data_IF_188402050781
#
_entry.id   IF_188402050781
#
_cell.length_a   1.000
_cell.length_b   1.000
_cell.length_c   1.000
_cell.angle_alpha   90.00
_cell.angle_beta   90.00
_cell.angle_gamma   90.00
#
_symmetry.space_group_name_H-M   'P 1'
#
loop_
_entity.id
_entity.type
_entity.pdbx_description
1 polymer ?
#
# COMPACT_ATOMS: atom_id res chain seq x y z
N UNK A 1 35.37 -12.09 39.24
CA UNK A 1 34.17 -11.46 40.43
C UNK A 1 33.61 -10.59 40.36
N UNK A 2 33.29 -9.35 39.36
CA UNK A 2 32.56 -8.13 38.65
C UNK A 2 30.55 -8.35 38.42
N UNK A 3 30.69 -9.52 37.77
CA UNK A 3 29.27 -10.36 37.61
C UNK A 3 28.35 -10.13 38.70
N UNK A 4 28.86 -11.07 39.99
CA UNK A 4 27.60 -11.43 40.79
C UNK A 4 27.68 -10.05 41.38
N UNK A 5 28.12 -9.37 41.73
CA UNK A 5 27.68 -8.06 42.04
C UNK A 5 26.22 -7.20 41.77
N UNK A 6 26.69 -7.14 40.34
CA UNK A 6 25.44 -6.26 39.22
C UNK A 6 24.32 -7.46 39.65
N UNK A 7 24.60 -8.61 39.82
CA UNK A 7 23.20 -9.42 39.72
C UNK A 7 22.12 -9.18 40.84
N UNK A 8 23.41 -9.12 42.01
CA UNK A 8 22.93 -9.30 43.41
C UNK A 8 22.01 -7.42 43.64
N UNK A 9 22.91 -6.78 43.00
CA UNK A 9 21.97 -5.25 42.67
C UNK A 9 20.62 -5.19 41.86
N UNK A 10 20.34 -5.76 40.89
CA UNK A 10 19.57 -5.69 39.91
C UNK A 10 17.99 -6.70 40.57
N UNK A 11 18.95 -8.23 41.25
CA UNK A 11 17.66 -8.29 42.15
C UNK A 11 16.93 -7.82 43.41
N UNK A 12 18.01 -7.04 44.21
CA UNK A 12 17.47 -5.82 45.49
C UNK A 12 17.18 -4.78 44.66
N UNK A 13 17.34 -3.96 43.65
CA UNK A 13 16.28 -3.25 43.16
C UNK A 13 14.80 -3.41 42.99
N UNK A 14 14.94 -4.87 41.58
CA UNK A 14 13.94 -5.57 41.72
C UNK A 14 13.14 -5.70 42.74
N UNK A 15 13.03 -6.15 43.88
CA UNK A 15 12.95 -6.33 45.01
C UNK A 15 12.01 -5.45 45.80
N UNK A 16 12.90 -3.84 46.00
CA UNK A 16 12.54 -2.94 46.33
C UNK A 16 11.49 -2.12 45.56
N UNK A 17 11.68 -2.48 43.70
CA UNK A 17 10.29 -1.92 43.10
C UNK A 17 9.52 -2.65 43.15
N UNK A 18 9.17 -4.02 43.38
CA UNK A 18 8.38 -4.96 43.61
C UNK A 18 7.56 -4.44 44.65
N UNK A 19 7.84 -3.91 45.95
CA UNK A 19 7.35 -3.61 46.95
C UNK A 19 6.90 -2.32 47.33
N UNK A 20 7.27 -1.30 46.03
CA UNK A 20 6.97 0.63 46.15
C UNK A 20 6.15 0.31 45.09
N UNK A 21 6.14 -1.04 43.88
CA UNK A 21 4.35 -0.83 43.43
C UNK A 21 3.32 -1.36 43.59
N UNK A 22 2.21 -0.24 43.88
CA UNK A 22 1.20 -0.33 44.52
C UNK A 22 0.56 -1.65 43.99
N UNK A 23 -0.61 -2.17 45.08
CA UNK A 23 -1.49 -3.55 44.65
C UNK A 23 -1.91 -3.31 43.38
N UNK A 24 -1.64 -3.46 42.29
CA UNK A 24 -2.57 -3.00 41.16
C UNK A 24 -3.76 -3.34 41.46
N UNK A 25 -5.07 -2.18 40.86
CA UNK A 25 -6.33 -3.12 40.92
C UNK A 25 -6.60 -4.10 40.24
N UNK A 26 -8.20 -4.55 40.80
CA UNK A 26 -8.55 -5.99 40.07
C UNK A 26 -9.87 -5.78 40.03
N UNK A 27 -10.86 -6.19 39.05
CA UNK A 27 -11.88 -6.15 38.76
C UNK A 27 -12.25 -7.06 39.45
N UNK A 28 -13.05 -6.74 40.99
CA UNK A 28 -13.64 -8.18 41.53
C UNK A 28 -14.98 -7.98 41.21
N UNK A 29 -15.76 -9.06 41.78
CA UNK A 29 -16.94 -8.91 41.30
C UNK A 29 -18.15 -7.98 41.98
N UNK A 30 -17.30 -7.53 43.30
CA UNK A 30 -17.89 -6.08 44.13
C UNK A 30 -17.51 -5.10 43.12
N UNK A 31 -16.29 -4.42 42.23
CA UNK A 31 -16.06 -2.95 41.43
C UNK A 31 -17.07 -3.70 40.61
N UNK A 32 -17.61 -4.41 39.91
CA UNK A 32 -18.76 -4.83 39.05
C UNK A 32 -19.61 -4.56 38.95
N UNK A 33 -20.76 -4.37 40.69
CA UNK A 33 -21.80 -3.74 40.99
C UNK A 33 -21.63 -2.56 41.48
N UNK A 34 -20.67 -1.42 40.80
CA UNK A 34 -20.42 -0.31 41.39
C UNK A 34 -20.86 0.53 40.20
N UNK A 35 -22.19 1.77 40.20
CA UNK A 35 -22.51 1.65 38.54
C UNK A 35 -21.65 2.73 38.11
N UNK A 36 -20.76 3.37 38.93
CA UNK A 36 -19.68 4.22 37.86
C UNK A 36 -18.70 3.12 37.25
N UNK A 37 -18.48 2.19 37.48
CA UNK A 37 -17.82 0.94 36.79
C UNK A 37 -18.43 0.34 35.47
N UNK A 38 -19.80 0.09 36.29
CA UNK A 38 -20.98 -0.17 34.45
C UNK A 38 -20.43 0.77 33.51
N UNK A 39 -21.31 2.41 34.04
CA UNK A 39 -20.93 3.35 33.23
C UNK A 39 -20.22 3.40 32.51
N UNK A 40 -18.54 3.05 33.19
CA UNK A 40 -17.62 3.46 32.43
C UNK A 40 -17.58 2.41 31.18
N UNK A 41 -17.53 1.34 31.55
CA UNK A 41 -17.15 -0.09 30.76
C UNK A 41 -18.95 0.22 29.60
N UNK A 42 -19.91 0.89 30.08
CA UNK A 42 -20.69 0.83 29.09
C UNK A 42 -20.23 2.50 27.91
N UNK A 43 -19.66 2.66 28.33
CA UNK A 43 -19.18 4.60 27.32
C UNK A 43 -18.02 3.73 27.08
N UNK A 44 -17.19 3.05 27.57
CA UNK A 44 -16.40 2.22 26.40
C UNK A 44 -16.64 1.45 25.64
N UNK A 45 -17.68 0.56 26.00
CA UNK A 45 -18.46 -0.10 24.79
C UNK A 45 -18.79 0.38 23.61
N UNK A 46 -19.97 1.83 23.91
CA UNK A 46 -20.13 2.39 23.19
C UNK A 46 -18.82 3.44 22.24
N UNK A 47 -17.85 3.85 22.68
CA UNK A 47 -17.09 4.29 22.05
C UNK A 47 -16.19 3.19 20.95
N UNK A 48 -16.10 2.10 21.22
CA UNK A 48 -15.53 1.00 20.68
C UNK A 48 -16.61 1.05 19.28
N UNK A 49 -17.94 0.30 19.58
CA UNK A 49 -18.89 0.18 18.27
C UNK A 49 -18.75 1.08 17.55
N UNK A 50 -18.66 3.11 18.08
CA UNK A 50 -18.84 3.95 17.13
C UNK A 50 -17.73 4.02 16.55
N UNK A 51 -16.43 3.51 16.88
CA UNK A 51 -15.33 3.58 16.15
C UNK A 51 -15.44 2.32 15.40
N UNK A 52 -15.61 1.49 15.37
CA UNK A 52 -15.67 0.66 14.52
C UNK A 52 -16.72 0.49 13.33
N UNK A 53 -17.94 0.97 13.70
CA UNK A 53 -18.97 1.59 13.04
C UNK A 53 -18.29 1.98 11.54
N UNK A 54 -17.36 2.97 11.57
CA UNK A 54 -17.07 4.15 10.94
C UNK A 54 -15.53 3.64 9.99
N UNK A 55 -15.37 2.35 10.55
CA UNK A 55 -13.51 2.38 10.12
C UNK A 55 -14.14 2.38 8.02
N UNK A 56 -13.09 2.52 7.85
CA UNK A 56 -12.12 2.47 6.04
C UNK A 56 -11.52 1.66 6.00
N UNK A 57 -11.85 0.92 5.04
CA UNK A 57 -10.76 -0.08 4.22
C UNK A 57 -10.04 0.50 2.72
N UNK A 58 -10.10 1.41 2.78
CA UNK A 58 -10.10 1.65 1.33
C UNK A 58 -8.38 2.77 1.59
N UNK A 59 -7.77 1.69 1.32
CA UNK A 59 -6.21 2.81 1.43
C UNK A 59 -5.24 2.61 0.63
N UNK A 60 -5.36 3.42 -0.88
CA UNK A 60 -4.29 3.81 -1.64
C UNK A 60 -3.14 3.55 -1.15
N UNK A 61 -2.01 3.27 -2.38
CA UNK A 61 -0.25 3.33 -2.31
C UNK A 61 -0.14 5.31 -2.07
N UNK A 62 -0.89 5.52 -2.46
CA UNK A 62 -0.84 7.34 -2.21
C UNK A 62 -0.85 7.71 -0.95
N UNK A 63 -1.97 6.72 -0.10
CA UNK A 63 -2.16 7.12 1.26
C UNK A 63 -0.72 6.34 2.06
N UNK A 64 0.03 5.90 1.77
CA UNK A 64 1.42 5.46 2.06
C UNK A 64 2.06 6.38 1.91
N UNK A 65 2.49 7.52 1.17
CA UNK A 65 3.38 8.02 0.86
C UNK A 65 3.45 9.24 1.60
N UNK A 66 5.03 9.61 1.97
CA UNK A 66 4.81 10.42 3.31
C UNK A 66 5.75 11.88 2.33
N UNK A 67 5.46 11.94 1.07
CA UNK A 67 5.52 12.89 0.72
C UNK A 67 4.91 14.02 0.92
N UNK A 68 5.60 15.25 1.45
CA UNK A 68 5.08 17.12 1.95
C UNK A 68 4.20 17.39 0.27
N UNK A 69 2.78 17.64 0.67
CA UNK A 69 2.12 18.20 -0.51
C UNK A 69 2.39 19.24 -1.16
N UNK A 70 3.31 20.42 -0.81
CA UNK A 70 3.86 21.05 -1.53
C UNK A 70 4.88 20.17 -2.59
N UNK A 71 5.65 19.29 -2.44
CA UNK A 71 6.64 18.49 -3.19
C UNK A 71 6.20 17.87 -4.11
N UNK A 72 4.86 17.02 -4.00
CA UNK A 72 3.69 16.56 -5.28
C UNK A 72 2.91 17.26 -5.87
N UNK A 73 2.79 18.88 -5.26
CA UNK A 73 2.33 19.57 -5.69
C UNK A 73 3.11 20.35 -7.03
N UNK A 74 4.54 20.48 -6.94
CA UNK A 74 5.70 20.94 -7.38
C UNK A 74 6.04 19.96 -8.55
N UNK A 75 5.77 18.64 -8.16
CA UNK A 75 6.16 17.55 -8.93
C UNK A 75 5.05 17.89 -10.21
N UNK A 76 4.08 17.46 -9.78
CA UNK A 76 2.72 17.27 -10.77
C UNK A 76 2.80 18.87 -12.12
N UNK A 77 3.01 19.55 -11.06
CA UNK A 77 3.27 21.03 -11.95
C UNK A 77 4.12 21.10 -12.90
N UNK A 78 5.92 20.73 -12.59
CA UNK A 78 6.89 20.21 -13.96
C UNK A 78 6.23 19.02 -14.49
N UNK A 79 5.56 18.01 -14.23
CA UNK A 79 5.39 17.03 -14.68
C UNK A 79 4.56 17.26 -16.10
N UNK A 80 3.27 17.93 -15.33
CA UNK A 80 1.99 18.72 -16.99
C UNK A 80 2.83 19.55 -17.56
N UNK A 81 4.03 20.61 -17.00
CA UNK A 81 4.79 21.68 -17.87
C UNK A 81 5.23 20.74 -18.84
N UNK A 82 6.42 19.63 -18.58
CA UNK A 82 6.83 19.35 -19.18
C UNK A 82 6.06 17.93 -20.41
N UNK A 83 4.25 18.14 -19.94
CA UNK A 83 4.43 16.49 -20.39
C UNK A 83 4.83 15.46 -20.39
N UNK A 84 5.56 14.98 -19.25
CA UNK A 84 6.47 13.81 -18.97
C UNK A 84 5.22 12.92 -18.82
N UNK A 85 5.49 11.70 -19.01
CA UNK A 85 4.62 10.42 -19.25
C UNK A 85 4.53 9.92 -17.67
N UNK A 86 3.06 9.78 -17.60
CA UNK A 86 3.02 8.40 -16.31
C UNK A 86 3.34 7.41 -16.38
N UNK A 87 4.48 6.86 -15.38
CA UNK A 87 5.49 5.61 -15.28
C UNK A 87 4.12 4.45 -14.51
N UNK A 88 3.32 5.18 -14.08
CA UNK A 88 2.59 4.49 -13.44
C UNK A 88 1.33 3.81 -14.18
N UNK A 89 0.78 4.46 -15.37
CA UNK A 89 -0.58 4.11 -16.31
C UNK A 89 -0.03 4.45 -17.80
N UNK A 90 -0.04 2.89 -17.87
CA UNK A 90 0.72 3.10 -19.75
C UNK A 90 -0.29 1.57 -20.28
N UNK A 91 -0.50 1.58 -21.60
CA UNK A 91 -0.66 0.54 -22.58
C UNK A 91 0.65 -0.39 -22.53
N UNK A 92 0.37 -1.49 -22.85
CA UNK A 92 0.92 -2.40 -23.55
C UNK A 92 0.27 -3.14 -24.16
N UNK A 93 1.14 -3.10 -25.91
CA UNK A 93 0.83 -3.57 -26.84
C UNK A 93 1.28 -4.75 -27.37
N UNK A 94 0.81 -5.79 -27.44
CA UNK A 94 1.22 -7.38 -28.08
C UNK A 94 0.93 -7.82 -29.09
N UNK A 95 1.94 -8.40 -30.50
CA UNK A 95 1.54 -9.08 -31.23
C UNK A 95 2.61 -9.71 -31.89
N UNK A 96 2.23 -10.39 -33.06
CA UNK A 96 3.44 -11.71 -33.85
C UNK A 96 4.58 -10.90 -33.82
N UNK A 97 4.51 -9.81 -34.80
CA UNK A 97 5.48 -8.87 -35.12
C UNK A 97 5.39 -7.33 -34.63
N UNK A 98 6.19 -7.31 -34.87
CA UNK A 98 6.82 -5.16 -34.22
C UNK A 98 5.84 -4.71 -35.48
N UNK A 99 5.84 -4.62 -36.63
CA UNK A 99 4.70 -4.11 -37.32
C UNK A 99 3.67 -4.13 -36.73
N UNK A 100 3.10 -5.35 -36.76
CA UNK A 100 1.71 -5.66 -35.64
C UNK A 100 1.40 -5.28 -34.87
N UNK A 101 2.69 -4.72 -33.87
CA UNK A 101 1.99 -4.57 -32.94
C UNK A 101 2.29 -2.86 -33.24
N UNK A 102 2.81 -2.30 -34.00
CA UNK A 102 3.06 -1.01 -34.33
C UNK A 102 1.58 -0.09 -34.86
N UNK A 103 1.15 -1.62 -35.93
CA UNK A 103 -0.50 -1.39 -36.52
C UNK A 103 -1.48 -1.12 -35.25
N UNK A 104 -1.60 -1.93 -34.06
CA UNK A 104 -2.34 -1.92 -33.20
C UNK A 104 -2.11 -0.60 -32.04
N UNK A 105 -1.10 0.04 -31.99
CA UNK A 105 0.02 1.55 -31.26
C UNK A 105 -1.21 2.12 -32.25
N UNK A 106 -0.96 2.69 -33.54
CA UNK A 106 -1.55 3.51 -34.24
C UNK A 106 -3.30 3.27 -33.93
N UNK A 107 -3.61 2.53 -34.04
CA UNK A 107 -5.11 2.28 -33.96
C UNK A 107 -5.80 2.21 -32.66
N UNK A 108 -4.97 2.41 -31.76
CA UNK A 108 -4.70 2.83 -30.15
C UNK A 108 -4.82 4.15 -29.88
N UNK A 109 -4.12 4.76 -30.97
CA UNK A 109 -3.93 6.44 -30.96
C UNK A 109 -5.03 6.91 -31.30
N UNK A 110 -5.64 6.43 -32.47
CA UNK A 110 -7.06 6.87 -33.24
C UNK A 110 -8.08 6.38 -32.35
N UNK A 111 -8.24 5.60 -31.69
CA UNK A 111 -9.51 5.38 -30.52
C UNK A 111 -9.19 6.32 -29.36
N UNK A 112 -8.02 6.76 -29.11
CA UNK A 112 -8.07 7.65 -27.99
C UNK A 112 -8.19 9.45 -28.04
N UNK A 113 -7.85 9.25 -29.19
CA UNK A 113 -8.27 10.67 -30.50
C UNK A 113 -9.95 10.81 -30.86
N UNK A 114 -10.29 9.25 -31.06
CA UNK A 114 -12.15 9.72 -30.72
C UNK A 114 -12.63 10.32 -29.46
N UNK A 115 -12.28 9.87 -28.42
CA UNK A 115 -12.74 9.73 -27.08
C UNK A 115 -12.62 11.56 -26.68
N UNK A 116 -13.48 12.42 -26.44
CA UNK A 116 -13.65 13.67 -26.29
C UNK A 116 -12.67 13.88 -24.58
N UNK A 117 -12.88 13.09 -23.71
CA UNK A 117 -12.55 13.14 -22.38
C UNK A 117 -11.32 12.73 -22.47
N UNK A 118 -10.56 12.53 -23.85
CA UNK A 118 -9.24 11.42 -23.51
C UNK A 118 -8.00 13.00 -24.13
N UNK A 119 -8.73 13.52 -25.12
CA UNK A 119 -8.09 14.65 -25.80
C UNK A 119 -6.77 15.26 -25.19
N UNK A 120 -7.24 15.41 -24.22
CA UNK A 120 -5.62 16.01 -23.36
C UNK A 120 -4.68 15.52 -22.55
N UNK A 121 -5.11 14.11 -23.09
CA UNK A 121 -3.82 13.61 -23.07
C UNK A 121 -2.46 13.51 -24.06
N UNK A 122 -1.30 13.14 -23.36
CA UNK A 122 -0.33 13.41 -24.44
C UNK A 122 0.40 11.80 -24.87
N UNK A 123 0.03 11.42 -25.58
CA UNK A 123 0.45 9.85 -26.07
C UNK A 123 2.00 9.89 -25.96
N UNK A 124 3.00 8.63 -25.70
CA UNK A 124 4.22 8.84 -25.91
C UNK A 124 4.50 7.31 -26.11
N UNK A 125 4.84 6.77 -27.73
CA UNK A 125 4.83 5.64 -28.11
C UNK A 125 5.87 5.29 -29.13
N UNK A 126 6.51 3.99 -29.29
CA UNK A 126 7.31 3.43 -30.35
C UNK A 126 6.83 4.12 -32.13
N UNK A 127 5.38 4.04 -32.33
CA UNK A 127 4.45 4.29 -33.47
C UNK A 127 4.69 5.86 -33.91
N UNK A 128 5.10 6.41 -32.99
CA UNK A 128 5.19 8.20 -33.57
C UNK A 128 6.64 7.99 -33.89
N UNK A 129 7.75 7.34 -33.49
CA UNK A 129 9.30 7.13 -34.65
C UNK A 129 9.47 6.22 -35.22
N UNK A 130 8.38 5.27 -35.34
CA UNK A 130 8.56 3.94 -36.56
C UNK A 130 7.08 3.73 -36.51
N UNK A 131 6.70 4.14 -37.61
CA UNK A 131 5.74 3.63 -37.98
C UNK A 131 5.18 2.66 -38.53
N UNK A 132 4.17 2.31 -38.17
CA UNK A 132 4.26 0.32 -38.81
C UNK A 132 4.42 0.59 -40.59
N UNK A 133 4.71 -0.64 -41.22
CA UNK A 133 5.24 -1.64 -42.74
C UNK A 133 3.75 -0.65 -43.28
N UNK A 134 2.29 -0.80 -43.15
CA UNK A 134 1.94 -0.22 -43.84
C UNK A 134 1.27 0.90 -43.58
N UNK A 135 1.43 1.82 -42.49
CA UNK A 135 1.43 3.50 -42.54
C UNK A 135 2.56 3.98 -43.43
N UNK A 136 3.92 3.09 -43.38
CA UNK A 136 4.87 3.54 -43.95
C UNK A 136 5.08 3.83 -45.79
N UNK A 137 4.45 2.77 -46.06
CA UNK A 137 3.98 2.38 -47.64
C UNK A 137 2.41 3.23 -47.80
N UNK A 138 1.70 3.51 -47.10
CA UNK A 138 0.68 4.48 -47.40
C UNK A 138 1.05 6.16 -47.52
N UNK A 139 2.14 6.45 -46.42
CA UNK A 139 2.17 7.54 -46.30
C UNK A 139 3.32 8.01 -47.44
N UNK A 140 4.29 7.14 -48.05
CA UNK A 140 5.27 6.63 -48.74
C UNK A 140 4.48 7.08 -50.56
N UNK A 141 3.56 6.48 -50.52
CA UNK A 141 2.71 6.56 -51.71
C UNK A 141 1.54 8.14 -51.84
N UNK A 142 1.45 8.66 -50.34
CA UNK A 142 0.90 9.83 -50.54
C UNK A 142 1.85 10.96 -50.77
N UNK A 143 3.09 10.61 -50.27
CA UNK A 143 4.32 11.74 -51.17
C UNK A 143 4.96 11.47 -51.85
N UNK A 144 4.60 10.56 -52.99
CA UNK A 144 4.75 10.22 -53.85
C UNK A 144 3.92 10.79 -54.98
N UNK A 145 2.31 10.45 -54.50
CA UNK A 145 1.31 11.09 -55.41
C UNK A 145 1.32 12.87 -55.41
N UNK A 146 1.63 13.65 -54.10
CA UNK A 146 1.76 14.72 -53.87
C UNK A 146 3.13 15.43 -54.84
N UNK A 147 4.40 14.16 -55.04
CA UNK A 147 5.83 14.77 -55.58
C UNK A 147 5.27 15.18 -57.04
N UNK A 148 4.72 13.88 -57.12
CA UNK A 148 4.08 14.15 -58.75
C UNK A 148 3.67 15.12 -59.54
N UNK A 149 2.52 15.55 -58.45
CA UNK A 149 1.57 16.98 -58.80
C UNK A 149 2.03 18.31 -58.80
N UNK A 150 3.29 18.23 -57.82
CA UNK A 150 4.09 19.69 -57.43
C UNK A 150 5.41 19.30 -58.58
N UNK A 151 5.56 18.15 -58.60
CA UNK A 151 6.65 18.16 -60.24
C UNK A 151 6.57 19.10 -61.12
N UNK A 152 5.44 19.47 -62.05
CA UNK A 152 5.77 20.34 -63.05
C UNK A 152 6.13 21.97 -62.84
N UNK A 153 5.25 22.18 -61.59
CA UNK A 153 5.66 23.98 -61.05
C UNK A 153 6.93 24.17 -60.60
N UNK A 154 7.35 22.97 -59.86
CA UNK A 154 8.82 23.16 -58.89
C UNK A 154 9.97 23.19 -60.05
N UNK A 155 9.70 21.90 -61.46
CA UNK A 155 10.37 22.08 -62.06
C UNK A 155 10.73 23.66 -63.16
N UNK A 156 9.34 24.20 -63.18
CA UNK A 156 9.10 25.68 -63.42
C UNK A 156 9.90 26.73 -63.09
N UNK A 157 10.01 26.41 -61.30
CA UNK A 157 10.36 27.45 -60.78
C UNK A 157 11.91 27.39 -60.46
N UNK A 158 12.29 26.11 -60.18
CA UNK A 158 13.57 25.70 -59.58
C UNK A 158 14.67 24.97 -60.78
N UNK A 159 14.21 24.52 -61.82
CA UNK A 159 15.04 24.27 -62.75
C UNK A 159 15.12 22.51 -62.23
N UNK A 160 14.67 21.86 -61.55
CA UNK A 160 14.80 21.07 -60.98
C UNK A 160 13.42 19.86 -60.59
N UNK A 161 13.24 18.76 -61.33
CA UNK A 161 12.65 17.60 -60.60
C UNK A 161 13.08 17.37 -59.03
N UNK A 162 11.73 17.46 -58.29
CA UNK A 162 12.06 16.76 -57.20
C UNK A 162 12.26 15.08 -57.04
N UNK A 163 13.13 14.54 -56.52
CA UNK A 163 13.21 13.34 -56.38
C UNK A 163 12.17 12.88 -55.30
N UNK A 164 11.66 11.47 -55.77
CA UNK A 164 10.37 10.67 -55.17
C UNK A 164 10.97 10.54 -53.45
N UNK A 165 10.20 9.76 -53.08
CA UNK A 165 10.55 9.11 -51.42
C UNK A 165 11.49 8.11 -52.07
N UNK A 166 11.72 8.01 -50.86
CA UNK A 166 12.85 6.92 -50.88
C UNK A 166 12.05 5.30 -50.81
N UNK A 167 12.72 3.95 -51.41
CA UNK A 167 11.63 2.81 -51.31
C UNK A 167 12.11 2.13 -50.02
N UNK A 168 12.63 2.44 -49.12
CA UNK A 168 13.22 1.53 -47.95
C UNK A 168 12.90 2.05 -46.75
N UNK A 169 12.22 0.97 -46.49
CA UNK A 169 11.40 1.25 -45.02
C UNK A 169 12.29 1.45 -43.96
N UNK A 170 11.83 2.31 -43.19
CA UNK A 170 12.64 2.24 -41.75
C UNK A 170 12.43 1.37 -40.89
N UNK A 171 13.33 0.95 -40.18
CA UNK A 171 13.35 -0.80 -39.60
C UNK A 171 13.90 -0.07 -38.18
N UNK A 172 13.63 -0.50 -36.96
CA UNK A 172 13.94 -0.38 -35.63
C UNK A 172 15.81 -0.17 -35.35
N UNK A 173 16.26 -1.62 -36.34
CA UNK A 173 17.34 -1.37 -36.13
C UNK A 173 18.36 0.59 -37.26
N UNK A 174 17.85 0.87 -37.29
CA UNK A 174 18.10 2.38 -38.46
C UNK A 174 17.59 3.40 -36.90
N UNK A 175 16.81 3.38 -36.42
CA UNK A 175 17.02 4.09 -35.22
C UNK A 175 17.89 3.94 -33.89
N UNK A 176 18.50 2.57 -34.05
CA UNK A 176 19.00 1.79 -33.21
C UNK A 176 20.81 2.49 -33.72
N UNK A 177 21.16 2.70 -34.27
CA UNK A 177 22.47 3.44 -34.72
C UNK A 177 22.18 4.74 -34.95
N UNK A 178 21.35 5.64 -33.91
CA UNK A 178 21.07 7.02 -33.86
C UNK A 178 20.93 7.30 -32.25
N UNK A 179 21.00 8.71 -32.42
CA UNK A 179 20.73 8.67 -30.68
C UNK A 179 19.33 8.76 -30.09
N UNK A 180 18.72 8.57 -31.05
CA UNK A 180 17.15 7.53 -30.52
C UNK A 180 17.18 6.35 -30.13
N UNK A 181 17.98 6.10 -29.76
CA UNK A 181 18.10 4.37 -29.22
C UNK A 181 17.68 4.29 -27.47
N UNK A 182 18.30 5.48 -27.03
CA UNK A 182 18.08 5.20 -25.47
C UNK A 182 16.13 5.68 -25.66
N UNK A 183 15.66 6.22 -26.88
CA UNK A 183 14.25 6.64 -26.50
C UNK A 183 13.55 5.13 -27.01
N UNK A 184 13.75 4.44 -28.09
CA UNK A 184 13.92 3.40 -28.61
C UNK A 184 13.17 2.01 -27.74
N UNK A 185 14.53 2.04 -26.76
CA UNK A 185 14.61 1.09 -25.71
C UNK A 185 13.49 1.32 -24.60
N UNK A 186 12.82 2.38 -24.20
CA UNK A 186 11.86 2.73 -23.11
C UNK A 186 10.73 2.09 -23.66
N UNK A 187 10.36 2.13 -24.98
CA UNK A 187 9.40 1.54 -25.42
C UNK A 187 8.84 0.57 -26.09
N UNK A 188 10.20 -0.74 -26.48
CA UNK A 188 10.37 -1.81 -26.87
C UNK A 188 10.30 -2.68 -25.64
N UNK A 189 9.60 -3.75 -25.11
CA UNK A 189 9.91 -4.48 -23.64
C UNK A 189 10.64 -5.78 -24.57
N UNK A 190 10.25 -6.27 -25.82
CA UNK A 190 10.24 -7.43 -25.74
C UNK A 190 10.27 -7.05 -27.69
N UNK A 191 11.30 -7.98 -27.89
CA UNK A 191 11.15 -8.18 -29.87
C UNK A 191 11.80 -9.30 -30.05
N UNK A 192 10.67 -10.48 -30.28
CA UNK A 192 11.66 -11.93 -30.19
C UNK A 192 11.09 -12.67 -31.64
N UNK A 193 11.29 -13.37 -32.57
CA UNK A 193 10.55 -13.95 -33.42
C UNK A 193 9.55 -14.40 -32.77
N UNK A 194 8.01 -14.11 -32.98
CA UNK A 194 6.32 -14.89 -33.08
C UNK A 194 6.00 -13.65 -31.86
N UNK A 195 6.59 -12.51 -31.33
CA UNK A 195 6.19 -11.84 -29.97
C UNK A 195 7.15 -10.80 -29.72
N UNK A 196 6.49 -9.56 -30.51
CA UNK A 196 6.74 -8.57 -30.02
C UNK A 196 5.82 -7.67 -29.32
N UNK A 197 6.35 -6.76 -27.96
CA UNK A 197 5.62 -5.96 -27.04
C UNK A 197 6.53 -4.75 -26.91
N UNK A 198 5.10 -3.85 -27.45
CA UNK A 198 5.38 -2.17 -26.94
C UNK A 198 4.78 -1.75 -25.86
N UNK A 199 5.20 -0.21 -25.61
CA UNK A 199 4.53 0.16 -24.19
C UNK A 199 4.65 1.84 -24.62
N UNK A 200 3.02 2.39 -24.59
CA UNK A 200 2.64 3.36 -25.33
C UNK A 200 2.19 4.07 -23.56
N UNK A 201 3.25 5.34 -23.11
CA UNK A 201 2.92 5.50 -22.34
C UNK A 201 2.28 6.90 -22.30
N UNK A 202 1.34 7.52 -21.30
CA UNK A 202 0.36 8.91 -21.54
C UNK A 202 0.56 9.59 -20.53
N UNK A 203 0.97 11.08 -20.63
CA UNK A 203 1.22 12.09 -20.00
C UNK A 203 -0.22 12.87 -19.79
N UNK A 204 -0.36 13.28 -18.43
CA UNK A 204 -1.61 13.90 -17.75
C UNK A 204 -2.72 12.76 -17.02
N UNK A 205 -2.90 12.04 -17.48
CA UNK A 205 -3.77 10.95 -16.69
C UNK A 205 -3.87 11.25 -15.50
N UNK A 206 -5.78 11.57 -15.20
CA UNK A 206 -6.50 11.92 -13.67
C UNK A 206 -6.91 11.00 -14.07
N UNK A 207 -7.80 10.83 -12.68
CA UNK A 207 -8.83 9.25 -12.55
C UNK A 207 -10.01 9.40 -13.34
N UNK A 208 -10.26 10.58 -13.24
CA UNK A 208 -11.51 9.83 -14.33
C UNK A 208 -11.37 9.72 -15.59
N UNK A 209 -10.40 9.28 -16.61
CA UNK A 209 -9.87 9.37 -17.46
C UNK A 209 -9.63 7.96 -17.39
N UNK A 210 -9.72 6.75 -16.47
CA UNK A 210 -9.14 5.38 -15.90
C UNK A 210 -10.33 4.61 -16.92
N UNK A 211 -11.87 4.88 -16.51
CA UNK A 211 -12.81 4.69 -17.26
C UNK A 211 -12.66 4.18 -19.01
N UNK A 212 -12.11 5.41 -19.17
CA UNK A 212 -12.18 5.21 -20.43
C UNK A 212 -11.17 4.88 -21.66
N UNK A 213 -9.97 4.91 -20.75
CA UNK A 213 -8.85 4.17 -21.26
C UNK A 213 -8.96 2.84 -21.24
N UNK A 214 -9.31 2.02 -19.61
CA UNK A 214 -10.00 0.53 -19.88
C UNK A 214 -10.76 0.33 -21.40
N UNK A 215 -11.39 1.34 -22.01
CA UNK A 215 -12.38 0.74 -22.64
C UNK A 215 -11.90 1.14 -24.05
N UNK A 216 -10.99 1.65 -24.28
CA UNK A 216 -10.21 2.52 -25.81
C UNK A 216 -8.94 0.93 -25.51
N UNK A 217 -8.61 0.41 -24.68
CA UNK A 217 -7.52 -0.73 -24.67
C UNK A 217 -8.53 -2.26 -25.24
N UNK A 218 -9.96 -2.40 -24.45
CA UNK A 218 -10.77 -3.34 -25.35
C UNK A 218 -10.99 -3.10 -26.73
N UNK A 219 -11.29 -1.48 -27.03
CA UNK A 219 -11.25 -1.81 -28.35
C UNK A 219 -10.33 -2.24 -29.53
N UNK A 220 -9.11 -2.36 -28.95
CA UNK A 220 -8.08 -2.53 -30.02
C UNK A 220 -7.09 -4.10 -29.29
N UNK A 221 -6.94 -4.92 -30.44
CA UNK A 221 -6.85 -6.56 -30.18
C UNK A 221 -5.51 -6.20 -29.78
N UNK A 222 -5.06 -7.36 -28.89
CA UNK A 222 -3.71 -7.67 -28.07
C UNK A 222 -3.14 -5.83 -27.32
N UNK A 223 -4.16 -5.19 -26.79
CA UNK A 223 -3.83 -3.80 -26.34
C UNK A 223 -4.37 -4.22 -24.84
N UNK A 224 -3.41 -3.84 -23.81
CA UNK A 224 -3.74 -3.78 -22.34
C UNK A 224 -3.76 -2.69 -21.95
N UNK A 225 -4.42 -2.23 -21.03
CA UNK A 225 -4.17 -1.33 -20.64
C UNK A 225 -3.77 -1.18 -19.08
N UNK A 226 -2.71 -0.81 -18.59
CA UNK A 226 -2.05 -1.06 -17.18
C UNK A 226 -1.93 0.13 -16.48
N UNK A 227 -2.60 -0.13 -15.06
CA UNK A 227 -2.58 0.82 -13.87
C UNK A 227 -1.50 0.45 -12.58
N UNK A 228 -0.74 0.40 -12.90
CA UNK A 228 0.40 -0.16 -11.74
C UNK A 228 -0.11 0.68 -10.01
N UNK A 229 -0.27 1.49 -10.16
CA UNK A 229 -0.73 2.20 -8.82
C UNK A 229 -2.17 1.34 -8.31
N UNK A 230 -3.34 1.11 -9.33
CA UNK A 230 -4.00 0.79 -8.76
C UNK A 230 -3.99 -1.04 -8.37
N UNK A 231 -2.91 -1.71 -9.42
CA UNK A 231 -2.56 -2.95 -9.09
C UNK A 231 -2.12 -3.21 -8.08
N UNK A 232 -1.10 -2.15 -7.16
CA UNK A 232 -0.52 -2.26 -6.22
C UNK A 232 -1.26 -1.77 -4.77
N UNK A 233 -2.83 -1.20 -5.13
CA UNK A 233 -2.95 -1.01 -4.07
C UNK A 233 -4.21 -2.17 -3.82
N UNK A 234 -4.95 -2.64 -5.16
CA UNK A 234 -5.58 -4.21 -4.91
C UNK A 234 -4.57 -5.26 -4.53
N UNK A 235 -3.45 -5.24 -4.51
CA UNK A 235 -2.46 -6.29 -3.69
C UNK A 235 -2.43 -5.86 -2.19
N UNK A 236 -2.31 -4.86 -1.81
CA UNK A 236 -1.88 -4.60 -0.75
C UNK A 236 -3.44 -4.55 0.34
N UNK A 237 -4.38 -4.27 -0.35
CA UNK A 237 -5.71 -4.37 0.15
C UNK A 237 -5.95 -6.15 0.64
N UNK A 238 -5.68 -6.82 -0.55
CA UNK A 238 -5.52 -8.56 -0.19
C UNK A 238 -4.71 -8.94 0.45
N UNK A 239 -3.30 -8.54 0.92
CA UNK A 239 -2.40 -8.82 2.14
C UNK A 239 -3.33 -8.69 3.28
N UNK A 240 -3.64 -6.94 3.50
CA UNK A 240 -4.47 -6.21 4.71
C UNK A 240 -5.29 -7.18 5.07
N UNK A 241 -6.51 -7.89 4.27
CA UNK A 241 -7.64 -8.71 4.68
C UNK A 241 -7.37 -10.05 5.48
N UNK A 242 -6.40 -10.36 4.17
CA UNK A 242 -5.43 -11.88 4.54
C UNK A 242 -5.13 -11.89 6.10
N UNK A 243 -4.35 -10.81 6.56
CA UNK A 243 -3.46 -11.14 7.77
C UNK A 243 -4.70 -10.59 9.17
N UNK A 244 -5.61 -9.83 8.50
CA UNK A 244 -6.52 -9.75 9.33
C UNK A 244 -7.85 -10.83 9.32
N UNK A 245 -7.56 -11.57 8.60
CA UNK A 245 -8.56 -12.96 8.60
C UNK A 245 -7.70 -13.96 9.35
N UNK A 246 -6.25 -14.13 8.94
CA UNK A 246 -5.50 -14.74 10.18
C UNK A 246 -5.15 -14.33 11.56
N UNK A 247 -5.16 -12.56 11.78
CA UNK A 247 -4.93 -12.42 13.06
C UNK A 247 -6.53 -13.13 13.83
N UNK A 248 -7.84 -12.97 13.41
CA UNK A 248 -8.86 -13.30 13.99
C UNK A 248 -9.23 -14.78 14.15
N UNK A 249 -8.54 -15.59 13.30
CA UNK A 249 -8.18 -16.74 13.04
C UNK A 249 -7.16 -17.41 14.08
N UNK A 250 -5.92 -16.30 14.35
CA UNK A 250 -4.85 -16.65 15.92
C UNK A 250 -5.98 -16.02 16.86
N UNK A 251 -6.62 -15.20 16.73
CA UNK A 251 -7.23 -15.03 18.18
C UNK A 251 -8.25 -16.10 19.01
N UNK A 252 -8.98 -16.70 18.09
CA UNK A 252 -9.61 -17.90 18.12
C UNK A 252 -8.62 -19.33 18.35
N UNK A 253 -7.85 -19.38 17.96
CA UNK A 253 -6.60 -20.92 17.94
C UNK A 253 -5.66 -20.44 19.16
N UNK A 254 -5.71 -19.37 19.35
CA UNK A 254 -4.70 -18.89 20.79
C UNK A 254 -5.55 -19.63 21.67
N UNK A 255 -6.78 -18.88 22.08
CA UNK A 255 -7.79 -19.20 23.15
C UNK A 255 -8.17 -20.11 23.27
N UNK A 256 -8.38 -21.07 22.29
CA UNK A 256 -8.50 -22.64 22.48
C UNK A 256 -7.14 -23.84 22.99
N UNK A 257 -5.91 -23.03 22.85
CA UNK A 257 -4.86 -23.48 23.02
C UNK A 257 -4.90 -23.52 24.40
N UNK A 258 -4.69 -21.94 25.10
CA UNK A 258 -4.76 -21.29 26.51
C UNK A 258 -5.95 -21.74 26.70
N UNK A 259 -6.94 -22.91 26.40
CA UNK A 259 -8.07 -22.90 27.43
C UNK A 259 -7.64 -24.52 27.89
N UNK A 260 -6.84 -25.23 27.21
CA UNK A 260 -6.35 -26.38 27.34
C UNK A 260 -5.49 -26.33 28.35
N UNK A 261 -4.64 -25.42 28.41
CA UNK A 261 -3.77 -25.28 29.67
C UNK A 261 -4.34 -24.39 30.96
N UNK A 262 -5.27 -23.41 30.53
CA UNK A 262 -5.58 -22.61 32.03
C UNK A 262 -7.49 -23.14 32.06
N UNK A 263 -8.02 -23.78 31.68
CA UNK A 263 -9.56 -24.01 31.65
C UNK A 263 -10.26 -23.02 31.27
N UNK A 264 -10.82 -22.49 32.14
CA UNK A 264 -12.41 -21.97 32.21
C UNK A 264 -11.42 -20.18 32.42
N UNK A 265 -9.92 -20.12 32.87
CA UNK A 265 -9.76 -18.86 32.86
C UNK A 265 -8.62 -18.28 31.74
N UNK A 266 -8.66 -18.99 30.57
CA UNK A 266 -8.04 -19.41 29.53
C UNK A 266 -8.28 -17.63 28.82
N UNK A 267 -9.64 -17.08 28.90
CA UNK A 267 -10.51 -16.03 28.45
C UNK A 267 -9.35 -14.37 29.20
N UNK A 268 -9.41 -14.95 30.13
CA UNK A 268 -8.08 -13.59 31.01
C UNK A 268 -7.53 -13.42 30.33
N UNK A 269 -6.43 -14.54 29.84
CA UNK A 269 -5.19 -14.06 28.91
C UNK A 269 -5.34 -13.70 27.68
N UNK A 270 -6.68 -13.82 26.83
CA UNK A 270 -6.82 -13.34 25.62
C UNK A 270 -7.31 -11.86 25.46
N UNK A 271 -8.48 -11.78 26.49
CA UNK A 271 -9.36 -10.82 26.70
C UNK A 271 -8.76 -9.30 26.36
N UNK A 272 -7.46 -9.14 26.93
CA UNK A 272 -7.03 -8.04 26.75
C UNK A 272 -6.31 -7.40 25.61
N UNK A 273 -5.89 -8.50 24.77
CA UNK A 273 -5.07 -8.66 23.67
C UNK A 273 -6.46 -8.00 22.43
N UNK A 274 -7.07 -8.31 22.79
CA UNK A 274 -8.79 -8.46 21.69
C UNK A 274 -9.12 -7.16 22.01
N UNK A 275 -9.39 -6.45 23.06
CA UNK A 275 -10.10 -5.04 23.55
C UNK A 275 -9.11 -4.44 22.94
N UNK A 276 -7.10 -4.84 23.05
CA UNK A 276 -6.49 -3.88 22.35
C UNK A 276 -6.42 -3.57 21.00
N UNK A 277 -6.86 -5.12 20.30
CA UNK A 277 -6.79 -4.98 18.85
C UNK A 277 -8.39 -3.76 18.66
N UNK A 278 -9.81 -3.88 19.41
CA UNK A 278 -11.15 -3.21 18.79
C UNK A 278 -10.66 -2.21 19.15
N UNK A 279 -9.96 -1.54 20.28
CA UNK A 279 -9.54 -0.33 20.75
C UNK A 279 -8.65 0.82 19.35
N UNK A 280 -7.98 0.02 19.20
CA UNK A 280 -6.72 0.24 17.86
C UNK A 280 -7.43 0.68 16.71
N UNK A 281 -8.60 -0.48 16.52
CA UNK A 281 -9.05 -0.05 15.31
C UNK A 281 -10.29 0.68 15.25
N UNK A 282 -10.82 0.97 16.51
CA UNK A 282 -11.84 2.12 16.84
C UNK A 282 -11.51 3.13 16.39
N UNK A 283 -10.00 3.54 16.89
CA UNK A 283 -9.44 4.69 16.93
C UNK A 283 -9.15 5.27 15.02
N UNK A 284 -9.34 4.58 14.56
CA UNK A 284 -9.09 4.40 13.12
C UNK A 284 -10.54 4.66 12.27
N UNK A 285 -11.18 4.60 13.02
CA UNK A 285 -12.55 4.64 12.73
C UNK A 285 -12.94 5.94 13.14
N UNK A 286 -12.61 6.79 14.44
CA UNK A 286 -12.93 7.72 14.99
C UNK A 286 -11.97 9.30 14.27
N UNK A 287 -11.15 9.04 13.28
CA UNK A 287 -9.80 9.83 12.68
C UNK A 287 -10.52 10.18 11.46
N UNK A 288 -11.18 8.57 10.99
CA UNK A 288 -11.76 8.46 9.89
C UNK A 288 -10.48 8.26 8.48
N UNK A 289 -9.33 8.00 9.05
CA UNK A 289 -8.23 6.99 8.62
C UNK A 289 -8.37 5.57 8.68
N UNK A 290 -8.11 5.42 6.83
CA UNK A 290 -8.36 4.16 6.63
C UNK A 290 -7.17 2.88 7.74
N UNK A 291 -8.21 1.68 7.19
CA UNK A 291 -7.26 0.51 7.69
C UNK A 291 -6.16 0.19 7.47
N UNK A 292 -5.06 0.46 6.80
CA UNK A 292 -3.56 -0.34 6.02
C UNK A 292 -3.07 -1.47 6.11
N UNK A 293 -2.41 -1.61 5.79
CA UNK A 293 -1.29 -3.07 5.79
C UNK A 293 -0.73 -3.11 7.23
N UNK A 294 -0.32 -1.90 7.47
CA UNK A 294 1.01 -1.73 8.14
C UNK A 294 0.27 -1.46 10.07
N UNK A 295 -1.78 -0.94 9.70
CA UNK A 295 -2.01 -1.22 10.83
C UNK A 295 -2.16 -2.52 11.26
N UNK A 296 -2.45 -3.17 10.25
CA UNK A 296 -2.86 -4.91 10.29
C UNK A 296 -1.22 -5.60 10.81
N UNK A 297 -0.46 -5.37 10.64
CA UNK A 297 0.68 -5.75 11.15
C UNK A 297 0.71 -5.15 12.54
N UNK A 298 0.41 -4.07 12.70
CA UNK A 298 0.80 -3.46 14.22
C UNK A 298 -0.09 -4.36 14.90
N UNK A 299 -1.32 -4.84 14.61
CA UNK A 299 -2.85 -5.12 15.10
C UNK A 299 -2.07 -6.72 15.54
N UNK A 300 -1.04 -7.68 14.55
CA UNK A 300 -0.17 -8.80 15.39
C UNK A 300 0.44 -8.61 15.90
N UNK A 301 1.27 -7.58 16.01
CA UNK A 301 2.11 -7.45 17.55
C UNK A 301 1.44 -7.13 18.79
N UNK A 302 0.37 -6.40 18.63
CA UNK A 302 -0.37 -6.31 20.02
C UNK A 302 -1.19 -7.39 20.02
N UNK A 303 -1.23 -8.72 19.67
CA UNK A 303 -1.85 -9.81 19.90
C UNK A 303 -0.42 -10.90 20.61
N UNK A 304 0.31 -10.39 19.80
CA UNK A 304 1.62 -11.35 20.34
C UNK A 304 1.92 -10.93 21.64
N UNK A 305 2.59 -9.85 21.70
CA UNK A 305 2.48 -9.03 22.90
C UNK A 305 1.66 -9.04 23.80
N UNK A 306 0.07 -8.65 24.38
CA UNK A 306 -0.79 -8.71 24.55
C UNK A 306 -1.06 -10.08 25.24
N UNK A 307 -0.63 -11.66 24.27
CA UNK A 307 -1.25 -12.59 24.68
C UNK A 307 0.09 -13.05 25.86
N UNK A 308 0.98 -12.54 25.57
CA UNK A 308 2.37 -12.78 26.54
C UNK A 308 2.24 -11.82 27.35
N UNK A 309 1.46 -11.10 27.76
CA UNK A 309 1.61 -10.68 29.69
C UNK A 309 -0.03 -10.88 30.00
N UNK A 310 -1.14 -11.81 28.98
CA UNK A 310 -2.07 -12.35 29.62
C UNK A 310 -1.24 -13.43 30.48
N UNK A 311 -0.59 -14.47 29.56
CA UNK A 311 0.15 -15.24 29.96
C UNK A 311 0.85 -15.51 31.39
N UNK A 312 1.80 -14.75 31.32
CA UNK A 312 2.58 -14.45 32.80
C UNK A 312 1.76 -14.11 33.59
N UNK A 313 0.76 -12.99 33.29
CA UNK A 313 -0.30 -12.57 34.82
C UNK A 313 -1.18 -13.57 34.92
N UNK A 314 -1.46 -14.76 34.09
CA UNK A 314 -2.66 -15.73 34.61
C UNK A 314 -1.77 -17.19 35.18
N UNK A 315 -0.88 -16.97 34.84
CA UNK A 315 -0.15 -17.91 35.38
C UNK A 315 0.68 -18.20 36.51
N UNK A 316 1.08 -16.54 36.89
CA UNK A 316 1.79 -16.46 38.38
C UNK A 316 0.71 -15.06 39.08
N UNK A 317 -0.54 -15.40 39.33
CA UNK A 317 -1.71 -14.01 39.31
C UNK A 317 -0.86 -13.58 40.98
N UNK A 318 0.11 -13.81 41.80
CA UNK A 318 0.43 -13.14 43.19
C UNK A 318 1.98 -13.25 43.47
N UNK A 319 2.69 -13.29 42.25
CA UNK A 319 3.91 -12.88 42.06
C UNK A 319 4.23 -11.14 41.55
N UNK A 320 4.63 -10.71 42.67
CA UNK A 320 5.17 -9.23 42.15
C UNK A 320 6.24 -8.61 40.98
N UNK A 321 7.18 -9.68 41.30
CA UNK A 321 8.17 -9.69 40.63
C UNK A 321 8.07 -9.70 38.56
N UNK A 322 6.60 -10.94 38.56
CA UNK A 322 6.28 -10.90 37.24
C UNK A 322 5.40 -9.41 37.56
N UNK A 323 4.70 -9.44 38.35
CA UNK A 323 3.99 -8.00 37.97
C UNK A 323 4.52 -7.04 37.16
N UNK A 324 5.67 -6.70 37.96
CA UNK A 324 6.64 -5.65 38.34
C UNK A 324 7.41 -6.10 36.66
N UNK A 325 7.91 -7.02 36.09
CA UNK A 325 8.43 -7.04 34.66
C UNK A 325 7.84 -6.68 33.58
N UNK A 326 6.32 -7.08 33.72
CA UNK A 326 5.10 -7.16 32.87
C UNK A 326 4.92 -5.38 32.46
N UNK A 327 4.99 -4.51 33.46
CA UNK A 327 4.67 -3.23 33.52
C UNK A 327 5.82 -2.86 33.07
N UNK A 328 7.34 -2.95 33.72
CA UNK A 328 8.65 -2.41 33.01
C UNK A 328 8.43 -2.82 31.32
N UNK A 329 7.81 -3.97 30.80
CA UNK A 329 8.01 -4.44 29.33
C UNK A 329 6.96 -3.23 28.53
N UNK A 330 6.05 -2.99 29.34
CA UNK A 330 5.21 -2.46 28.39
C UNK A 330 5.30 -1.52 28.12
N UNK A 331 6.11 -0.25 29.57
CA UNK A 331 6.45 1.10 29.41
C UNK A 331 7.59 0.89 27.71
N UNK A 332 8.46 0.35 27.67
CA UNK A 332 9.50 0.01 27.44
C UNK A 332 8.66 0.00 25.81
N UNK A 333 8.31 -1.30 25.86
CA UNK A 333 7.06 -1.12 24.41
C UNK A 333 6.28 0.38 23.73
N UNK A 334 5.76 0.58 24.62
CA UNK A 334 5.14 1.85 24.60
C UNK A 334 5.73 3.30 24.07
N UNK A 335 7.34 3.19 25.20
CA UNK A 335 8.38 3.86 24.65
C UNK A 335 8.69 3.96 22.88
N UNK A 336 9.38 2.38 22.74
CA UNK A 336 9.83 2.43 21.83
C UNK A 336 9.10 2.57 20.36
N UNK A 337 7.86 1.37 20.48
CA UNK A 337 6.91 1.71 18.91
C UNK A 337 5.84 3.63 19.26
N UNK A 338 5.84 3.60 20.57
CA UNK A 338 5.10 4.80 20.53
C UNK A 338 5.41 6.22 19.94
N UNK A 339 7.04 6.28 19.91
CA UNK A 339 7.34 7.25 18.79
C UNK A 339 7.16 7.28 17.45
N UNK A 340 6.94 6.19 17.19
CA UNK A 340 6.62 6.06 15.56
C UNK A 340 5.59 6.98 15.84
N UNK A 341 4.43 7.39 16.20
CA UNK A 341 3.34 8.26 15.59
C UNK A 341 3.52 9.52 15.37
N UNK A 342 4.88 9.74 16.28
CA UNK A 342 5.70 11.32 15.34
C UNK A 342 6.41 10.94 13.75
N UNK A 343 6.11 9.82 13.15
CA UNK A 343 6.76 9.77 12.20
C UNK A 343 6.24 10.72 10.99
N UNK A 344 6.40 11.06 10.17
CA UNK A 344 6.52 12.00 8.78
C UNK A 344 5.71 11.07 7.98
N UNK A 345 6.35 9.59 8.41
CA UNK A 345 5.64 8.56 6.62
C UNK A 345 4.72 8.23 7.18
N UNK A 346 3.15 8.15 7.03
CA UNK A 346 1.68 7.62 6.98
C UNK A 346 1.88 6.40 7.65
N UNK A 347 2.67 5.33 6.85
CA UNK A 347 2.48 3.85 7.20
C UNK A 347 3.20 3.85 8.76
N UNK A 348 4.62 4.05 8.77
CA UNK A 348 4.94 4.27 10.35
C UNK A 348 4.06 4.89 11.23
N UNK A 349 3.77 5.79 11.32
CA UNK A 349 2.64 6.18 11.99
C UNK A 349 1.43 5.36 12.14
N UNK A 350 0.55 5.09 11.56
CA UNK A 350 -0.67 4.26 11.22
C UNK A 350 0.50 2.91 11.83
N UNK A 351 1.22 1.95 11.79
CA UNK A 351 1.48 1.44 12.63
C UNK A 351 1.81 1.74 14.48
N UNK A 352 2.28 3.17 14.07
CA UNK A 352 2.99 3.33 15.80
C UNK A 352 1.04 4.14 16.36
N UNK A 353 0.43 4.17 16.15
CA UNK A 353 -0.84 4.55 16.32
C UNK A 353 -1.20 3.06 16.94
N UNK A 354 -1.45 2.19 15.63
CA UNK A 354 -2.08 0.52 16.14
C UNK A 354 -1.04 0.35 17.82
N UNK A 355 -0.12 0.44 17.43
CA UNK A 355 0.71 -0.24 18.74
C UNK A 355 0.79 0.44 20.19
N UNK A 356 0.51 1.75 19.75
CA UNK A 356 0.58 3.03 20.98
C UNK A 356 -0.65 2.69 21.19
N UNK A 357 -1.91 2.49 20.87
CA UNK A 357 -3.84 2.35 21.62
C UNK A 357 -3.69 1.00 21.90
N UNK A 358 -3.64 -0.29 21.36
CA UNK A 358 -3.74 -1.42 21.38
C UNK A 358 -2.59 -2.23 22.72
N UNK A 359 -1.64 -1.89 23.05
CA UNK A 359 -0.82 -2.00 23.55
C UNK A 359 -0.87 -1.49 24.84
N UNK A 360 -1.46 0.28 25.09
CA UNK A 360 -1.95 0.77 26.20
C UNK A 360 -3.13 -0.23 27.03
N UNK A 361 -4.21 -0.48 25.87
CA UNK A 361 -5.24 -1.24 26.44
C UNK A 361 -4.60 -2.13 27.33
N UNK A 362 -4.09 -2.95 26.47
CA UNK A 362 -3.32 -4.20 26.86
C UNK A 362 -2.94 -4.16 28.31
N UNK A 363 -1.79 -2.94 28.07
CA UNK A 363 -0.95 -3.03 30.02
C UNK A 363 -1.94 -2.77 30.91
N UNK A 364 -3.28 -1.56 30.76
CA UNK A 364 -4.30 -1.42 31.39
C UNK A 364 -5.22 -2.78 31.64
N UNK A 365 -5.57 -3.77 30.56
CA UNK A 365 -6.42 -4.33 31.01
C UNK A 365 -5.91 -5.42 32.20
N UNK A 366 -5.14 -5.77 31.32
CA UNK A 366 -4.45 -7.37 31.69
C UNK A 366 -3.94 -7.23 33.35
N UNK A 367 -3.65 -6.60 34.23
CA UNK A 367 -3.80 -6.52 35.60
C UNK A 367 -4.88 -6.30 36.20
N UNK A 368 -5.96 -6.03 35.73
CA UNK A 368 -7.32 -6.21 36.06
C UNK A 368 -8.24 -7.51 35.99
N UNK A 369 -7.82 -8.01 34.83
CA UNK A 369 -8.18 -9.57 34.46
C UNK A 369 -7.56 -10.46 35.42
N UNK A 370 -6.29 -9.91 35.80
CA UNK A 370 -6.06 -11.61 36.24
C UNK A 370 -6.89 -12.19 37.50
N UNK A 371 -6.72 -13.22 37.40
CA UNK A 371 -7.00 -14.47 38.48
C UNK A 371 -7.06 -13.89 39.49
N UNK A 372 -7.88 -14.52 40.55
CA UNK A 372 -7.87 -14.75 42.20
C UNK A 372 -6.53 -14.94 42.33
N UNK A 373 -5.70 -14.55 43.36
CA UNK A 373 -4.63 -15.74 44.08
C UNK A 373 -5.01 -16.64 45.18
N UNK A 374 -5.43 -18.05 44.46
CA UNK A 374 -5.68 -19.07 45.51
C UNK A 374 -5.07 -19.17 46.55
N UNK A 375 -5.30 -19.11 48.11
CA UNK A 375 -5.09 -19.25 49.08
C UNK A 375 -4.72 -20.58 48.89
N UNK A 376 -3.52 -21.48 48.65
CA UNK A 376 -3.22 -22.54 49.03
C UNK A 376 -2.29 -22.26 49.90
#
# INVERSE_FOLDING_TARGET
SRGLGDVYKRQRLMRLIAQALPKLPRLDASALRRPAVLFGLALFAAALLFGLSRMQFDAGIRDLQGAPQKLLESQLAVSRALALPSPAQAFVLQGPTLSETLEHEEALLSALQAIPELKSLTPSGLSMLLPSDAKQDADRDLVAAATAAAAPRLLELLGASPKGPDAQRMALNDLESTPWRELTHRFVLENEPGRAVTVLMLAGVEPKHLPFLTKAAEAVPGAYFVDITRGMSEGLSLYRDLILMVLAAGIVLLWALLALRFGRESWRAVLPSALGILAALAVFGWTGTPVTIFTALGLVLVLGLGVDYGIFLTGSPSDGRTSAAVLFSGVTTLLSFGLLVFSATPALRAFGITVLVGQSIVWAATPLLRPAADKR
#
